data_IF_860584415453
#
_entry.id   IF_860584415453
#
_cell.length_a   1.000
_cell.length_b   1.000
_cell.length_c   1.000
_cell.angle_alpha   90.00
_cell.angle_beta   90.00
_cell.angle_gamma   90.00
#
_symmetry.space_group_name_H-M   'P 1'
#
loop_
_entity.id
_entity.type
_entity.pdbx_description
1 polymer ?
#
# COMPACT_ATOMS: atom_id res chain seq x y z
N UNK A 1 -2.97 15.32 19.85
CA UNK A 1 -2.03 14.18 19.23
C UNK A 1 -0.87 14.24 20.31
N UNK A 2 -0.41 12.84 20.82
CA UNK A 2 1.12 13.14 21.57
C UNK A 2 2.05 12.85 20.17
N UNK A 3 3.28 13.76 20.30
CA UNK A 3 4.22 13.69 19.43
C UNK A 3 4.69 11.82 19.69
N UNK A 4 4.83 11.36 18.71
CA UNK A 4 5.60 9.81 18.96
C UNK A 4 5.50 9.03 18.44
N UNK A 5 4.14 8.37 17.85
CA UNK A 5 3.92 7.24 16.70
C UNK A 5 3.68 7.62 15.34
N UNK A 6 5.19 6.90 15.18
CA UNK A 6 5.21 6.51 13.64
C UNK A 6 4.67 5.94 13.44
N UNK A 7 3.15 5.84 12.97
CA UNK A 7 2.11 4.62 12.59
C UNK A 7 2.50 3.90 10.90
N UNK A 8 3.35 3.60 10.87
CA UNK A 8 3.47 3.10 10.05
C UNK A 8 3.77 1.38 9.97
N UNK A 9 2.55 0.77 9.72
CA UNK A 9 2.48 -0.31 9.07
C UNK A 9 3.05 -1.05 7.88
N UNK A 10 3.75 -2.06 8.31
CA UNK A 10 4.24 -2.90 6.87
C UNK A 10 3.77 -4.07 6.94
N UNK A 11 3.34 -5.00 5.77
CA UNK A 11 3.01 -6.30 5.87
C UNK A 11 3.90 -6.82 4.65
N UNK A 12 4.08 -8.04 4.48
CA UNK A 12 4.62 -8.85 3.77
C UNK A 12 3.64 -9.39 2.58
N UNK A 13 3.78 -9.65 1.55
CA UNK A 13 3.20 -10.16 0.57
C UNK A 13 3.70 -11.29 0.01
N UNK A 14 3.78 -12.15 0.05
CA UNK A 14 4.49 -13.67 -0.11
C UNK A 14 4.42 -14.06 -1.35
N UNK A 15 5.64 -14.36 -1.89
CA UNK A 15 5.43 -15.00 -3.43
C UNK A 15 4.33 -15.90 -3.96
N UNK A 16 4.10 -16.84 -2.77
CA UNK A 16 3.40 -18.01 -2.55
C UNK A 16 1.87 -17.93 -2.49
N UNK A 17 1.77 -16.23 -2.45
CA UNK A 17 0.18 -15.93 -2.51
C UNK A 17 -0.81 -16.11 -3.68
N UNK A 18 -1.86 -16.60 -3.52
CA UNK A 18 -2.68 -16.69 -5.11
C UNK A 18 -3.23 -15.35 -5.08
N UNK A 19 -2.78 -14.15 -5.72
CA UNK A 19 -2.94 -12.63 -6.51
C UNK A 19 -3.53 -12.88 -7.59
N UNK A 20 -4.82 -13.58 -7.67
CA UNK A 20 -5.55 -13.38 -9.43
C UNK A 20 -4.94 -12.56 -9.97
N UNK A 21 -4.38 -11.25 -9.75
CA UNK A 21 -3.69 -10.23 -10.42
C UNK A 21 -2.17 -10.56 -10.59
N UNK A 22 -1.23 -9.66 -11.45
CA UNK A 22 0.01 -9.55 -11.82
C UNK A 22 0.43 -8.33 -11.23
N UNK A 23 -0.26 -8.19 -10.14
CA UNK A 23 -0.29 -7.16 -9.40
C UNK A 23 1.22 -6.17 -8.80
N UNK A 24 1.94 -7.20 -8.38
CA UNK A 24 3.61 -6.80 -7.93
C UNK A 24 4.50 -6.35 -9.17
N UNK A 25 3.78 -6.08 -11.08
CA UNK A 25 4.59 -5.81 -11.36
C UNK A 25 4.81 -3.81 -11.33
N UNK A 26 4.12 -3.56 -10.96
CA UNK A 26 4.00 -1.82 -10.38
C UNK A 26 4.22 -1.11 -9.83
N UNK A 27 4.67 -0.54 -8.91
CA UNK A 27 4.99 0.52 -7.43
C UNK A 27 4.11 1.37 -7.51
N UNK A 28 2.73 1.76 -6.99
CA UNK A 28 1.72 2.69 -6.46
C UNK A 28 1.52 2.86 -4.90
N UNK A 29 1.39 4.71 -4.89
CA UNK A 29 0.82 4.85 -3.69
C UNK A 29 -0.24 5.60 -3.66
N UNK A 30 -1.06 5.38 -2.98
CA UNK A 30 -2.40 5.91 -2.72
C UNK A 30 -2.70 7.28 -1.55
N UNK A 31 -2.83 8.22 -2.22
CA UNK A 31 -3.02 9.25 -1.19
C UNK A 31 -4.73 9.44 -0.61
N UNK A 32 -4.90 9.73 0.66
CA UNK A 32 -6.11 10.25 0.71
C UNK A 32 -5.81 11.07 2.30
N UNK A 33 -6.29 11.86 1.99
CA UNK A 33 -6.11 13.46 2.96
C UNK A 33 -7.34 13.66 3.23
N UNK A 34 -7.51 13.52 4.82
CA UNK A 34 -8.53 14.29 5.23
C UNK A 34 -8.79 15.46 4.88
N UNK A 35 -10.18 16.52 4.42
CA UNK A 35 -10.33 17.76 4.67
C UNK A 35 -11.56 17.82 5.36
N UNK A 36 -10.88 19.07 6.33
CA UNK A 36 -11.82 19.92 6.96
C UNK A 36 -12.68 20.41 6.97
N UNK A 37 -13.04 20.85 5.36
CA UNK A 37 -14.31 21.53 5.10
C UNK A 37 -15.44 20.65 4.23
N UNK A 38 -16.09 21.50 3.11
CA UNK A 38 -17.12 21.59 2.38
C UNK A 38 -17.22 20.67 1.64
N UNK A 39 -15.72 20.44 1.01
CA UNK A 39 -15.09 19.86 -0.15
C UNK A 39 -14.34 18.14 0.55
N UNK A 40 -14.78 17.59 -0.28
CA UNK A 40 -14.49 16.07 0.27
C UNK A 40 -12.75 15.35 0.34
N UNK A 41 -12.74 14.09 1.02
CA UNK A 41 -11.44 13.85 1.12
C UNK A 41 -10.69 14.19 -0.03
N UNK A 42 -9.45 14.46 -0.63
CA UNK A 42 -8.46 14.86 -1.37
C UNK A 42 -7.74 13.08 -1.31
N UNK A 43 -8.04 12.33 -2.80
CA UNK A 43 -7.84 11.29 -3.08
C UNK A 43 -7.35 11.52 -4.05
N UNK A 44 -6.01 10.14 -4.60
CA UNK A 44 -5.61 10.10 -5.62
C UNK A 44 -4.25 9.55 -5.64
N UNK A 45 -4.26 8.83 -6.72
CA UNK A 45 -2.84 7.31 -7.31
C UNK A 45 -1.84 8.17 -7.30
N UNK A 46 -0.74 7.90 -6.97
CA UNK A 46 0.64 7.78 -7.80
C UNK A 46 1.28 6.81 -8.17
N UNK A 47 1.41 6.70 -9.45
CA UNK A 47 2.20 5.97 -10.15
C UNK A 47 3.48 6.39 -10.97
N UNK A 48 4.41 5.44 -10.47
CA UNK A 48 6.15 5.85 -10.24
C UNK A 48 6.51 4.59 -11.58
N UNK A 49 7.11 5.24 -12.42
CA UNK A 49 7.84 4.40 -13.55
C UNK A 49 9.47 4.97 -13.80
N UNK A 50 10.28 4.36 -14.21
CA UNK A 50 11.63 4.56 -14.07
C UNK A 50 11.83 6.26 -15.04
N UNK A 51 11.31 6.62 -15.28
CA UNK A 51 11.30 8.13 -16.10
C UNK A 51 10.20 8.85 -16.24
N UNK A 52 9.56 8.59 -15.29
CA UNK A 52 7.73 9.49 -15.49
C UNK A 52 7.13 9.49 -14.20
N UNK A 53 6.28 10.11 -13.90
CA UNK A 53 5.51 10.08 -13.00
C UNK A 53 3.83 10.42 -13.44
N UNK A 54 2.52 9.75 -12.71
CA UNK A 54 1.08 10.11 -13.30
C UNK A 54 0.62 10.17 -11.58
N UNK A 55 -0.25 11.27 -11.45
CA UNK A 55 -1.19 11.67 -10.93
C UNK A 55 -2.49 11.63 -11.18
N UNK A 56 -3.34 10.38 -10.68
CA UNK A 56 -4.38 9.58 -11.09
C UNK A 56 -5.57 9.72 -10.09
N UNK A 57 -6.31 11.00 -10.26
CA UNK A 57 -7.13 11.96 -9.71
C UNK A 57 -8.67 11.86 -10.01
N UNK A 58 -8.91 10.97 -11.06
CA UNK A 58 -10.16 10.28 -11.78
C UNK A 58 -11.07 9.81 -10.39
N UNK A 59 -12.49 9.71 -10.14
CA UNK A 59 -13.10 9.13 -9.40
C UNK A 59 -12.72 7.04 -9.70
N UNK A 60 -12.86 6.99 -10.54
CA UNK A 60 -12.88 5.65 -11.22
C UNK A 60 -11.25 4.76 -11.01
N UNK A 61 -10.49 5.76 -11.63
CA UNK A 61 -8.70 5.07 -11.11
C UNK A 61 -8.52 4.80 -9.74
N UNK A 62 -9.14 5.80 -8.47
CA UNK A 62 -9.08 6.25 -7.10
C UNK A 62 -9.71 4.90 -6.70
N UNK A 63 -11.23 4.53 -7.02
CA UNK A 63 -11.68 3.04 -6.94
C UNK A 63 -11.16 1.84 -7.45
N UNK A 64 -10.48 1.89 -8.41
CA UNK A 64 -9.46 0.35 -8.88
C UNK A 64 -8.94 0.28 -7.98
N UNK A 65 -7.60 1.25 -7.88
CA UNK A 65 -6.46 1.16 -6.94
C UNK A 65 -6.88 0.82 -5.42
N UNK A 66 -7.89 1.44 -5.30
CA UNK A 66 -8.56 1.16 -3.72
C UNK A 66 -8.93 -0.16 -3.84
N UNK A 67 -9.70 -0.66 -4.49
CA UNK A 67 -9.33 -2.51 -4.88
C UNK A 67 -8.78 -3.52 -4.93
N UNK A 68 -7.84 -2.98 -5.39
CA UNK A 68 -6.29 -3.35 -5.61
C UNK A 68 -5.64 -3.52 -4.71
N UNK A 69 -5.53 -2.76 -3.76
CA UNK A 69 -4.85 -2.51 -2.34
C UNK A 69 -5.28 -3.24 -1.42
N UNK A 70 -6.39 -3.24 -1.25
CA UNK A 70 -7.58 -3.92 -0.51
C UNK A 70 -7.25 -5.58 -0.73
N UNK A 71 -7.37 -6.09 -1.90
CA UNK A 71 -6.91 -7.00 -2.48
C UNK A 71 -5.02 -7.95 -2.22
N UNK A 72 -4.26 -6.84 -2.15
CA UNK A 72 -3.18 -7.11 -2.05
C UNK A 72 -2.70 -7.60 -0.39
N UNK A 73 -3.16 -6.24 0.65
CA UNK A 73 -3.36 -6.68 1.60
C UNK A 73 -3.96 -7.73 2.48
N UNK A 74 -5.15 -7.76 2.01
CA UNK A 74 -5.51 -9.15 2.20
C UNK A 74 -5.33 -10.48 2.20
N UNK A 75 -4.41 -10.61 1.05
CA UNK A 75 -3.33 -11.57 0.69
C UNK A 75 -2.29 -11.96 1.22
N UNK A 76 -1.49 -10.18 1.99
CA UNK A 76 -0.71 -10.45 2.79
C UNK A 76 -0.42 -10.92 3.77
N UNK A 77 0.25 -11.03 4.47
CA UNK A 77 0.74 -11.42 6.13
C UNK A 77 0.07 -10.74 6.95
N UNK A 78 -0.69 -10.76 8.04
CA UNK A 78 -1.01 -9.66 9.13
C UNK A 78 0.51 -8.95 9.50
N UNK A 79 0.15 -7.71 9.74
CA UNK A 79 0.96 -7.01 10.57
C UNK A 79 1.99 -7.34 11.62
N UNK A 80 1.67 -8.61 12.32
CA UNK A 80 2.41 -9.18 13.20
C UNK A 80 3.57 -9.99 12.61
N UNK A 81 2.61 -11.19 11.82
CA UNK A 81 2.99 -11.99 11.07
C UNK A 81 4.18 -11.45 9.73
N UNK A 82 4.08 -10.26 9.62
CA UNK A 82 5.17 -9.55 9.01
C UNK A 82 6.43 -8.85 9.25
N UNK A 83 6.03 -8.93 10.37
CA UNK A 83 7.43 -8.28 11.74
C UNK A 83 8.05 -9.37 11.93
N UNK A 84 7.02 -10.45 12.58
CA UNK A 84 8.10 -11.77 13.18
C UNK A 84 9.12 -12.79 11.69
N UNK A 85 8.14 -12.47 10.25
CA UNK A 85 9.04 -12.87 9.22
C UNK A 85 9.89 -12.32 8.97
N UNK A 86 10.04 -10.89 8.82
CA UNK A 86 11.32 -10.19 8.40
C UNK A 86 11.91 -10.11 9.70
N UNK A 87 11.92 -10.41 10.52
CA UNK A 87 13.27 -10.58 11.72
C UNK A 87 13.61 -11.73 11.44
N UNK A 88 12.99 -12.86 11.39
CA UNK A 88 13.13 -14.50 11.12
C UNK A 88 13.92 -14.10 9.74
N UNK A 89 14.07 -13.90 8.37
CA UNK A 89 14.60 -14.01 7.67
C UNK A 89 15.69 -12.82 7.64
N UNK A 90 15.96 -11.57 8.67
CA UNK A 90 17.28 -11.00 8.84
C UNK A 90 18.12 -11.97 9.76
N UNK A 91 17.41 -13.14 11.06
CA UNK A 91 18.47 -13.20 11.42
C UNK A 91 19.02 -14.85 10.55
N UNK A 92 18.47 -15.12 9.41
CA UNK A 92 19.00 -15.97 8.10
C UNK A 92 19.68 -15.63 7.41
N UNK A 93 20.13 -14.16 7.03
CA UNK A 93 21.01 -13.58 6.59
C UNK A 93 22.05 -13.11 7.02
N UNK A 94 22.10 -13.18 8.22
CA UNK A 94 23.78 -12.96 8.95
C UNK A 94 25.14 -14.34 8.64
#
# INVERSE_FOLDING_TARGET
>A
MSPGSCIVQLQVLPFKARTYTPACTYPFTTFRIPSPGKAGPLEFVYLEDFHDGRYLDEQDDVETYSHLWARLTGAALDPVASREYLLREADNYV
#
